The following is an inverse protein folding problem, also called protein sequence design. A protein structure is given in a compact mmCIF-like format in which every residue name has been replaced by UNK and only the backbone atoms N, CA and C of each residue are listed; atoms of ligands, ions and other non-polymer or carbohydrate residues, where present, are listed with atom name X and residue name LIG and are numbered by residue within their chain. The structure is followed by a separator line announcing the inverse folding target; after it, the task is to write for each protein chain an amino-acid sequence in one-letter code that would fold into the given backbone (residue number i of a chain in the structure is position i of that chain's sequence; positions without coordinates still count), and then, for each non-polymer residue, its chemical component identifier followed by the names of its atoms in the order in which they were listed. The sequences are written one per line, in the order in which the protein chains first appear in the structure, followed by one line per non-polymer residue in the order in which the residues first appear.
data_IF_788891367880
#
_entry.id   IF_788891367880
#
_cell.length_a   1.000
_cell.length_b   1.000
_cell.length_c   1.000
_cell.angle_alpha   90.00
_cell.angle_beta   90.00
_cell.angle_gamma   90.00
#
_symmetry.space_group_name_H-M   'P 1'
#
loop_
_entity.id
_entity.type
_entity.pdbx_description
1 polymer ?
#
# COMPACT_ATOMS: atom_id res chain seq x y z
N UNK A 1 8.84 11.41 -18.09
CA UNK A 1 9.68 10.34 -18.15
C UNK A 1 8.76 8.77 -18.04
N UNK A 2 9.34 7.86 -18.11
CA UNK A 2 8.70 6.86 -18.30
C UNK A 2 8.91 5.80 -16.95
N UNK A 3 7.78 5.80 -16.31
CA UNK A 3 7.98 4.96 -14.93
C UNK A 3 7.67 3.73 -14.77
N UNK A 4 8.58 2.92 -14.65
CA UNK A 4 8.86 1.47 -14.05
C UNK A 4 7.85 0.93 -13.68
N UNK A 5 7.26 1.69 -12.46
CA UNK A 5 6.21 1.28 -11.52
C UNK A 5 5.24 2.66 -11.10
N UNK A 6 3.93 1.99 -11.74
CA UNK A 6 3.37 3.55 -11.42
C UNK A 6 2.10 3.04 -10.32
N UNK A 7 1.61 4.08 -9.29
CA UNK A 7 0.75 3.39 -8.13
C UNK A 7 -0.13 4.36 -8.05
N UNK A 8 -1.81 3.63 -7.79
CA UNK A 8 -2.92 4.21 -8.02
C UNK A 8 -3.71 4.02 -7.14
N UNK A 9 -4.18 5.63 -6.63
CA UNK A 9 -4.82 5.43 -5.48
C UNK A 9 -5.29 6.98 -5.10
N UNK A 10 -5.46 7.35 -4.06
CA UNK A 10 -5.73 8.82 -3.36
C UNK A 10 -4.57 9.10 -2.24
N UNK A 11 -4.16 10.49 -2.36
CA UNK A 11 -3.47 10.79 -1.44
C UNK A 11 -4.21 11.68 -0.48
N UNK A 12 -3.88 11.71 1.00
CA UNK A 12 -4.74 12.29 2.40
C UNK A 12 -3.81 13.35 2.58
N UNK A 13 -4.63 14.64 3.37
CA UNK A 13 -4.21 15.92 3.96
C UNK A 13 -4.77 15.06 5.05
N UNK A 14 -4.23 14.74 5.57
CA UNK A 14 -4.37 13.33 7.43
C UNK A 14 -4.07 14.37 8.50
N UNK A 15 -5.09 14.33 9.49
CA UNK A 15 -4.81 14.49 10.45
C UNK A 15 -4.27 13.64 11.52
N UNK A 16 -3.55 13.45 12.27
CA UNK A 16 -3.39 12.24 13.35
C UNK A 16 -3.41 12.93 14.58
N UNK A 17 -4.10 12.64 15.20
CA UNK A 17 -4.34 12.57 16.60
C UNK A 17 -4.04 11.65 17.84
N UNK A 18 -2.99 11.89 18.61
CA UNK A 18 -2.37 11.02 19.22
C UNK A 18 -2.96 11.02 20.69
N UNK A 19 -3.09 10.49 21.81
CA UNK A 19 -3.62 10.84 22.92
C UNK A 19 -2.82 12.30 23.56
N UNK A 20 -1.57 12.52 23.55
CA UNK A 20 -0.74 13.49 23.91
C UNK A 20 -0.94 14.97 23.14
N UNK A 21 -0.78 14.65 21.80
CA UNK A 21 -0.97 15.72 20.55
C UNK A 21 -1.65 14.88 19.53
N UNK A 22 -1.25 16.08 18.57
CA UNK A 22 -2.42 16.44 17.49
C UNK A 22 -1.16 16.70 16.24
N UNK A 23 -1.08 16.04 15.25
CA UNK A 23 -0.14 16.44 13.88
C UNK A 23 -0.52 16.62 12.86
N UNK A 24 -0.57 18.07 12.22
CA UNK A 24 -1.45 18.00 11.08
C UNK A 24 -0.76 19.46 10.30
N UNK A 25 -0.87 19.70 9.35
CA UNK A 25 -1.33 18.56 7.92
C UNK A 25 -0.31 17.82 7.60
N UNK A 26 -0.97 16.45 7.74
CA UNK A 26 0.26 15.48 7.26
C UNK A 26 0.11 14.57 5.73
N UNK A 27 0.86 14.80 4.71
CA UNK A 27 0.94 13.88 3.56
C UNK A 27 0.41 12.05 4.22
N UNK A 28 -0.79 11.64 4.22
CA UNK A 28 -1.13 10.42 4.20
C UNK A 28 -1.23 9.65 2.92
N UNK A 29 -1.63 8.43 3.29
CA UNK A 29 -2.18 7.00 2.31
C UNK A 29 -1.04 6.32 1.34
N UNK A 30 -1.15 5.20 0.92
CA UNK A 30 -0.47 3.97 0.79
C UNK A 30 -0.14 4.41 -1.11
N UNK A 31 -0.86 5.08 -1.41
CA UNK A 31 -0.36 5.96 -2.70
C UNK A 31 0.72 6.66 -2.25
N UNK A 32 1.15 8.00 -1.56
CA UNK A 32 2.04 8.96 -1.15
C UNK A 32 3.06 7.84 -0.54
N UNK A 33 3.02 6.82 0.19
CA UNK A 33 4.09 6.15 1.28
C UNK A 33 4.90 5.72 -0.13
N UNK A 34 4.28 4.53 -0.95
CA UNK A 34 5.01 4.05 -2.06
C UNK A 34 5.22 4.25 -3.04
N UNK A 35 4.89 5.40 -3.40
CA UNK A 35 5.70 5.97 -4.56
C UNK A 35 6.40 6.74 -4.08
N UNK A 36 6.76 7.57 -3.05
CA UNK A 36 7.92 8.08 -2.45
C UNK A 36 9.08 7.05 -2.17
N UNK A 37 8.44 6.12 -1.31
CA UNK A 37 9.74 4.71 -1.21
C UNK A 37 10.08 4.43 -2.19
N UNK A 38 9.44 3.61 -3.07
CA UNK A 38 9.76 3.28 -4.30
C UNK A 38 10.88 4.31 -5.55
N UNK A 39 11.01 5.58 -5.34
CA UNK A 39 11.63 6.52 -6.15
C UNK A 39 12.88 6.42 -5.37
N UNK A 40 12.54 6.70 -3.66
CA UNK A 40 14.12 6.70 -3.10
C UNK A 40 14.84 5.32 -2.66
N UNK A 41 13.81 4.36 -3.33
CA UNK A 41 15.03 2.95 -3.20
C UNK A 41 15.30 2.96 -5.04
N UNK A 42 14.99 3.82 -5.92
CA UNK A 42 16.07 4.17 -7.05
C UNK A 42 14.98 3.20 -8.49
N UNK A 43 13.54 3.23 -7.91
CA UNK A 43 12.89 3.15 -9.03
C UNK A 43 11.93 4.58 -9.65
N UNK A 44 12.20 4.13 -11.45
CA UNK A 44 11.35 5.00 -11.81
C UNK A 44 9.74 4.95 -11.35
N UNK A 45 9.19 5.81 -10.72
CA UNK A 45 8.24 5.90 -9.88
C UNK A 45 7.17 6.59 -10.59
N UNK A 46 5.92 7.15 -11.14
CA UNK A 46 4.88 7.59 -11.77
C UNK A 46 3.73 7.64 -10.13
N UNK A 47 2.64 8.56 -10.03
CA UNK A 47 1.81 8.51 -8.97
C UNK A 47 0.56 9.10 -9.79
N UNK A 48 -0.11 7.96 -9.65
CA UNK A 48 -1.72 8.64 -10.36
C UNK A 48 -2.73 8.76 -9.27
N UNK A 49 -3.46 10.23 -8.98
CA UNK A 49 -4.35 10.25 -7.89
C UNK A 49 -5.25 11.51 -8.29
N UNK A 50 -6.04 11.53 -7.90
CA UNK A 50 -6.68 13.03 -7.64
C UNK A 50 -7.23 13.57 -6.34
N UNK A 51 -6.62 15.00 -6.62
CA UNK A 51 -6.59 16.21 -5.58
C UNK A 51 -7.67 16.93 -5.67
N UNK A 52 -8.49 17.57 -4.92
CA UNK A 52 -9.00 18.77 -4.88
C UNK A 52 -8.77 20.22 -4.79
N UNK A 53 -9.04 21.17 -5.09
CA UNK A 53 -8.17 22.64 -4.72
C UNK A 53 -7.88 23.57 -3.57
N UNK A 54 -8.20 22.04 -2.78
CA UNK A 54 -8.02 22.59 -0.99
C UNK A 54 -6.82 21.93 -0.10
N UNK A 55 -6.36 20.80 -1.62
CA UNK A 55 -4.93 20.25 -0.92
C UNK A 55 -3.74 21.21 -0.54
N UNK A 56 -3.07 21.35 0.60
CA UNK A 56 -2.26 22.01 0.88
C UNK A 56 -0.96 21.66 -0.24
N UNK A 57 -0.50 22.92 -1.23
CA UNK A 57 0.64 22.42 -2.15
C UNK A 57 2.23 22.03 -1.60
N UNK A 58 2.39 22.42 -0.14
CA UNK A 58 3.72 21.97 0.53
C UNK A 58 3.31 20.62 0.70
N UNK A 59 2.35 19.67 0.98
CA UNK A 59 2.80 18.19 0.96
C UNK A 59 3.02 18.14 -0.46
N UNK A 60 2.96 18.34 -1.26
CA UNK A 60 3.38 17.73 -2.50
C UNK A 60 3.78 17.73 -2.89
N UNK A 61 5.41 18.75 -2.11
CA UNK A 61 7.02 18.59 -2.60
C UNK A 61 7.48 17.70 -2.51
N UNK A 62 7.16 16.93 -1.13
CA UNK A 62 8.03 15.44 -0.92
C UNK A 62 7.99 14.49 -2.57
N UNK A 63 6.86 14.58 -3.58
CA UNK A 63 7.11 14.08 -4.56
C UNK A 63 8.44 14.44 -5.31
N UNK A 64 8.47 15.69 -5.72
CA UNK A 64 9.28 16.35 -6.84
C UNK A 64 10.75 15.89 -5.52
N UNK A 65 10.98 16.29 -4.92
CA UNK A 65 11.79 15.92 -3.91
C UNK A 65 12.36 14.54 -3.84
N UNK A 66 11.68 13.65 -4.02
CA UNK A 66 11.75 12.42 -3.71
C UNK A 66 11.99 11.82 -5.34
N UNK A 67 11.99 12.59 -6.24
CA UNK A 67 12.30 12.50 -7.77
C UNK A 67 10.87 11.24 -8.52
N UNK A 68 9.47 11.17 -7.75
CA UNK A 68 8.31 10.63 -8.39
C UNK A 68 7.64 11.72 -9.22
N UNK A 69 7.54 10.80 -10.54
CA UNK A 69 6.55 11.48 -11.94
C UNK A 69 4.99 11.93 -11.30
N UNK A 70 4.94 13.33 -11.22
CA UNK A 70 3.48 13.53 -10.81
C UNK A 70 2.63 13.93 -12.00
N UNK A 71 3.27 13.51 -12.82
CA UNK A 71 1.70 13.75 -13.75
C UNK A 71 0.76 13.46 -14.32
N UNK A 72 0.93 12.39 -13.57
CA UNK A 72 -0.32 11.38 -13.25
C UNK A 72 -1.46 12.11 -11.92
N UNK A 73 -1.10 13.18 -11.65
CA UNK A 73 -1.53 14.20 -10.44
C UNK A 73 -3.15 14.98 -10.75
N UNK A 74 -3.97 14.46 -11.25
CA UNK A 74 -5.07 15.80 -11.38
C UNK A 74 -5.86 16.29 -10.38
N UNK A 75 -6.03 17.74 -10.26
CA UNK A 75 -6.68 18.79 -9.65
C UNK A 75 -8.10 18.77 -10.22
N UNK A 76 -8.88 17.85 -9.52
CA UNK A 76 -10.59 17.52 -10.14
C UNK A 76 -11.53 18.03 -8.67
N UNK A 77 -12.36 18.40 -8.88
CA UNK A 77 -13.31 19.19 -7.88
C UNK A 77 -12.01 20.34 -6.81
N UNK A 78 -13.44 20.72 -5.63
CA UNK A 78 -12.76 21.29 -4.64
C UNK A 78 -12.39 20.55 -3.49
N UNK A 79 -12.48 19.21 -2.70
CA UNK A 79 -11.92 18.32 -2.11
C UNK A 79 -11.06 17.66 -2.66
N UNK A 80 -9.70 17.64 -1.88
CA UNK A 80 -9.13 16.63 -1.42
C UNK A 80 -9.23 15.18 -0.75
N UNK A 81 -9.39 13.98 -0.78
CA UNK A 81 -9.16 12.90 0.41
C UNK A 81 -8.77 13.51 1.61
N UNK A 82 -9.89 13.51 3.14
CA UNK A 82 -8.97 14.28 4.24
C UNK A 82 -9.58 13.43 5.20
N UNK A 83 -8.73 12.56 6.12
CA UNK A 83 -9.12 11.97 7.08
C UNK A 83 -8.68 12.63 8.87
N UNK A 84 -9.36 11.83 9.82
CA UNK A 84 -8.84 12.19 11.27
C UNK A 84 -8.45 10.30 11.60
N UNK A 85 -6.87 10.15 11.83
CA UNK A 85 -6.43 9.19 12.64
C UNK A 85 -6.26 9.68 13.69
N UNK A 86 -7.26 8.49 14.57
CA UNK A 86 -7.32 8.80 15.79
C UNK A 86 -6.68 7.21 16.27
N UNK A 87 -5.34 7.41 17.78
CA UNK A 87 -4.73 6.81 18.66
C UNK A 87 -5.66 6.58 19.69
N UNK A 88 -5.94 5.89 20.41
CA UNK A 88 -6.39 5.44 22.05
C UNK A 88 -4.80 5.15 22.48
N UNK A 89 -4.99 5.10 23.86
CA UNK A 89 -4.08 4.91 24.72
C UNK A 89 -2.87 3.91 24.61
N UNK A 90 -3.98 2.68 24.12
CA UNK A 90 -3.28 1.54 23.60
C UNK A 90 -2.85 1.27 22.45
N UNK A 91 -2.86 2.24 22.03
CA UNK A 91 -2.41 2.01 20.14
C UNK A 91 -2.75 1.58 18.85
N UNK A 92 -4.36 1.09 19.61
CA UNK A 92 -5.40 0.96 18.39
C UNK A 92 -5.64 2.17 17.72
N UNK A 93 -5.93 1.95 16.45
CA UNK A 93 -6.27 3.30 14.93
C UNK A 93 -8.06 3.57 14.73
N UNK A 94 -8.19 4.31 14.49
CA UNK A 94 -9.63 4.38 13.84
C UNK A 94 -9.44 5.70 12.94
N UNK A 95 -9.64 5.21 11.20
CA UNK A 95 -9.82 6.41 10.56
C UNK A 95 -10.88 6.98 10.07
N UNK A 96 -11.28 8.16 10.55
CA UNK A 96 -12.54 8.91 10.35
C UNK A 96 -12.29 9.55 8.86
N UNK A 97 -12.86 9.40 7.31
CA UNK A 97 -12.91 10.35 6.48
C UNK A 97 -13.98 11.42 6.60
N UNK A 98 -13.39 12.49 6.37
CA UNK A 98 -14.10 13.89 6.58
C UNK A 98 -14.28 14.52 4.87
N UNK A 99 -13.56 14.16 3.98
CA UNK A 99 -13.92 14.29 2.50
C UNK A 99 -13.14 13.25 1.66
N UNK A 100 -13.96 13.00 0.40
CA UNK A 100 -13.25 11.98 -0.59
C UNK A 100 -12.92 12.90 -1.71
N UNK A 101 -11.95 12.75 -2.43
CA UNK A 101 -11.86 13.27 -4.06
C UNK A 101 -12.61 12.42 -4.87
N UNK A 102 -12.88 12.84 -6.32
CA UNK A 102 -13.34 11.91 -7.11
C UNK A 102 -12.94 10.47 -7.40
N UNK A 103 -13.56 9.54 -7.97
CA UNK A 103 -12.68 8.29 -8.28
C UNK A 103 -12.08 8.58 -9.29
N UNK A 104 -10.96 7.41 -9.00
CA UNK A 104 -9.74 7.54 -10.32
C UNK A 104 -10.40 6.03 -11.33
N UNK A 105 -10.61 7.13 -12.66
CA UNK A 105 -11.04 6.35 -13.47
C UNK A 105 -9.80 5.59 -14.34
N UNK A 106 -9.95 4.82 -15.44
CA UNK A 106 -9.12 4.27 -15.87
C UNK A 106 -8.52 5.48 -17.21
N UNK A 107 -9.06 6.14 -17.54
CA UNK A 107 -9.01 7.23 -18.47
C UNK A 107 -8.38 8.55 -17.97
N UNK A 108 -7.72 8.32 -16.58
CA UNK A 108 -7.06 9.46 -15.71
C UNK A 108 -5.87 9.47 -15.59
N UNK A 109 -5.28 8.05 -16.54
CA UNK A 109 -3.76 7.25 -15.82
C UNK A 109 -3.11 7.68 -17.28
N UNK A 110 -2.19 8.71 -17.37
CA UNK A 110 -1.17 9.55 -18.00
C UNK A 110 -1.46 8.16 -19.15
N UNK A 111 -1.22 8.14 -20.88
CA UNK A 111 -0.96 7.02 -21.72
C UNK A 111 0.63 6.88 -21.72
N UNK A 112 1.71 7.60 -21.31
CA UNK A 112 3.08 7.28 -21.29
C UNK A 112 3.29 6.36 -19.92
N UNK A 113 2.01 6.42 -19.23
CA UNK A 113 2.24 5.60 -17.82
C UNK A 113 1.91 3.61 -17.92
N UNK A 114 0.79 3.98 -19.23
CA UNK A 114 0.05 2.39 -19.43
C UNK A 114 1.49 1.41 -19.63
N UNK A 115 2.70 2.40 -20.24
CA UNK A 115 4.08 1.20 -20.43
C UNK A 115 4.76 0.80 -19.04
N UNK A 116 3.98 0.90 -17.88
CA UNK A 116 5.14 0.76 -16.49
C UNK A 116 4.98 -0.80 -16.54
N UNK A 117 5.79 -1.53 -15.87
CA UNK A 117 6.29 -2.50 -15.95
C UNK A 117 5.52 -3.46 -14.71
N UNK A 118 5.09 -2.43 -13.42
CA UNK A 118 4.10 -2.77 -12.49
C UNK A 118 3.39 -1.85 -12.57
N UNK A 119 1.78 -2.14 -11.98
CA UNK A 119 0.94 -0.86 -11.96
C UNK A 119 0.36 -1.70 -10.38
N UNK A 120 0.52 -0.66 -9.43
CA UNK A 120 -0.11 -0.95 -8.15
C UNK A 120 -1.40 -0.55 -7.85
N UNK A 121 -2.11 -0.59 -7.65
CA UNK A 121 -3.54 -0.37 -7.21
C UNK A 121 -3.43 -0.71 -5.38
N UNK A 122 -3.89 0.82 -4.59
CA UNK A 122 -3.40 0.70 -3.52
C UNK A 122 -5.02 1.64 -2.84
N UNK A 123 -5.84 1.82 -3.01
CA UNK A 123 -6.77 2.36 -2.16
C UNK A 123 -7.07 2.79 -1.40
N UNK A 124 -7.26 3.93 -0.50
CA UNK A 124 -7.99 3.88 0.84
C UNK A 124 -9.79 3.50 1.11
N UNK A 125 -9.97 4.11 0.40
CA UNK A 125 -11.73 3.50 0.19
C UNK A 125 -12.25 3.25 -0.96
N UNK A 126 -12.38 2.34 -1.89
CA UNK A 126 -13.31 2.11 -2.68
C UNK A 126 -12.68 3.18 -4.14
N UNK A 127 -11.87 4.29 -4.26
CA UNK A 127 -11.86 5.25 -5.51
C UNK A 127 -11.04 4.61 -6.85
N UNK A 128 -10.85 3.38 -6.49
CA UNK A 128 -10.36 3.02 -7.71
C UNK A 128 -11.30 1.66 -8.25
N UNK A 129 -12.40 2.53 -9.04
CA UNK A 129 -13.42 0.97 -8.76
C UNK A 129 -13.08 -0.16 -9.90
N UNK A 130 -14.27 -1.34 -9.80
CA UNK A 130 -13.66 -2.37 -10.18
C UNK A 130 -13.56 -2.41 -12.04
N UNK A 131 -14.17 -1.52 -12.69
CA UNK A 131 -14.23 -1.47 -13.59
C UNK A 131 -12.79 -0.91 -14.31
N UNK A 132 -12.51 0.45 -14.00
CA UNK A 132 -10.77 0.52 -14.00
C UNK A 132 -10.28 -0.32 -13.80
N UNK A 133 -10.47 -1.39 -12.75
CA UNK A 133 -9.42 -2.37 -12.43
C UNK A 133 -9.28 -3.31 -13.78
N UNK A 134 -10.47 -3.42 -14.34
CA UNK A 134 -10.59 -4.72 -15.72
C UNK A 134 -10.01 -4.23 -16.75
N UNK A 135 -10.42 -3.03 -16.64
CA UNK A 135 -9.20 -2.33 -17.96
C UNK A 135 -7.87 -2.00 -18.02
N UNK A 136 -7.30 -2.19 -16.20
CA UNK A 136 -6.11 -2.05 -16.22
C UNK A 136 -5.37 -3.99 -16.74
N UNK A 137 -6.15 -4.71 -16.15
CA UNK A 137 -5.88 -6.17 -16.42
C UNK A 137 -5.67 -5.88 -18.07
N UNK A 138 -6.42 -5.77 -18.93
CA UNK A 138 -6.41 -5.90 -20.23
C UNK A 138 -5.34 -5.77 -21.07
N UNK A 139 -4.18 -4.87 -20.29
CA UNK A 139 -3.13 -4.00 -20.84
C UNK A 139 -1.93 -5.50 -20.64
N UNK A 140 -2.18 -6.60 -19.80
CA UNK A 140 -1.36 -7.26 -20.11
C UNK A 140 -0.05 -7.19 -19.00
N UNK A 141 -0.04 -6.04 -18.67
CA UNK A 141 0.94 -5.48 -17.44
C UNK A 141 1.21 -7.00 -15.93
N UNK A 142 2.03 -6.37 -14.96
CA UNK A 142 2.13 -7.55 -13.98
C UNK A 142 0.87 -6.35 -13.10
N UNK A 143 -0.19 -6.54 -12.49
CA UNK A 143 -0.72 -5.63 -11.52
C UNK A 143 -0.54 -6.35 -10.32
N UNK A 144 -0.40 -5.16 -9.16
CA UNK A 144 -0.53 -5.57 -7.75
C UNK A 144 -1.42 -4.82 -7.19
N UNK A 145 -2.02 -5.43 -6.00
CA UNK A 145 -2.86 -4.56 -5.00
C UNK A 145 -2.77 -4.64 -4.03
N UNK A 146 -3.19 -3.50 -2.99
CA UNK A 146 -3.05 -3.69 -1.88
C UNK A 146 -5.10 -3.90 -1.28
N UNK A 147 -5.30 -4.61 -0.87
CA UNK A 147 -6.70 -4.96 -0.37
C UNK A 147 -7.36 -4.39 0.71
N UNK A 148 -6.73 -3.49 1.20
CA UNK A 148 -6.99 -2.56 2.55
C UNK A 148 -7.88 -1.62 2.16
N UNK A 149 -8.37 -1.02 0.78
CA UNK A 149 -9.39 0.19 1.02
C UNK A 149 -10.58 -0.48 0.06
N UNK A 150 -10.10 -1.99 -0.42
CA UNK A 150 -11.18 -2.78 -0.57
C UNK A 150 -12.70 -3.19 0.08
N UNK A 151 -12.29 -2.92 1.62
CA UNK A 151 -13.27 -3.34 2.67
C UNK A 151 -12.51 -3.87 3.82
N UNK A 152 -11.05 -3.27 3.66
CA UNK A 152 -9.63 -4.21 4.95
C UNK A 152 -10.42 -2.93 5.89
N UNK A 153 -9.54 -2.98 6.97
CA UNK A 153 -9.30 -2.14 8.52
C UNK A 153 -9.78 -0.86 8.32
N UNK A 154 -9.29 -0.11 7.16
CA UNK A 154 -9.21 1.22 7.05
C UNK A 154 -10.35 1.72 6.29
N UNK A 155 -11.12 1.18 5.26
CA UNK A 155 -12.14 1.01 4.25
C UNK A 155 -13.53 1.87 5.32
N UNK A 156 -14.34 2.64 4.33
CA UNK A 156 -15.23 2.87 5.51
C UNK A 156 -16.43 1.89 5.64
N UNK A 157 -16.56 1.16 4.58
CA UNK A 157 -17.78 0.16 4.04
C UNK A 157 -16.74 -0.95 4.01
N UNK A 158 -17.10 -2.04 5.16
CA UNK A 158 -16.80 -3.75 5.26
C UNK A 158 -17.78 -4.85 4.37
N UNK A 159 -17.06 -5.48 4.52
CA UNK A 159 -18.05 -6.64 3.62
C UNK A 159 -18.74 -7.09 5.18
N UNK A 160 -19.89 -7.77 4.52
CA UNK A 160 -20.71 -8.24 5.36
C UNK A 160 -20.23 -9.75 5.83
N UNK A 161 -19.94 -9.97 6.87
CA UNK A 161 -19.32 -11.93 6.88
C UNK A 161 -19.85 -12.52 6.58
N UNK A 162 -21.42 -12.66 7.14
CA UNK A 162 -22.16 -13.31 6.27
C UNK A 162 -22.66 -13.46 4.76
N UNK A 163 -22.46 -12.62 3.98
CA UNK A 163 -23.31 -12.54 2.52
C UNK A 163 -22.13 -12.88 1.55
N UNK A 164 -22.29 -13.66 0.93
CA UNK A 164 -21.68 -14.86 0.21
C UNK A 164 -21.16 -13.73 -0.99
N UNK A 165 -22.05 -13.07 -1.43
CA UNK A 165 -21.96 -11.95 -2.46
C UNK A 165 -20.49 -11.12 -2.11
N UNK A 166 -20.61 -10.70 -0.90
CA UNK A 166 -19.34 -10.02 -0.22
C UNK A 166 -17.57 -11.09 -1.23
N UNK A 167 -17.56 -11.92 -0.71
CA UNK A 167 -16.42 -13.04 -1.11
C UNK A 167 -16.73 -12.96 -2.65
N UNK A 168 -17.92 -13.29 -3.54
CA UNK A 168 -17.77 -13.38 -4.68
C UNK A 168 -17.09 -12.08 -5.32
N UNK A 169 -17.40 -10.85 -4.70
CA UNK A 169 -17.22 -9.40 -5.19
C UNK A 169 -15.21 -9.09 -4.87
N UNK A 170 -14.97 -9.53 -3.75
CA UNK A 170 -13.35 -9.92 -3.57
C UNK A 170 -12.79 -11.10 -4.38
N UNK A 171 -13.10 -12.24 -4.90
CA UNK A 171 -12.78 -12.97 -5.57
C UNK A 171 -12.65 -12.61 -6.77
N UNK A 172 -13.55 -11.68 -7.62
CA UNK A 172 -13.70 -11.44 -8.67
C UNK A 172 -12.84 -10.17 -8.72
N UNK A 173 -12.41 -9.58 -8.08
CA UNK A 173 -11.74 -8.10 -7.78
C UNK A 173 -9.59 -8.87 -7.53
N UNK A 174 -9.82 -9.96 -6.93
CA UNK A 174 -8.48 -10.52 -6.69
C UNK A 174 -7.84 -11.16 -8.03
N UNK A 175 -9.08 -12.07 -8.68
CA UNK A 175 -8.77 -12.85 -10.06
C UNK A 175 -8.34 -11.78 -11.35
N UNK A 176 -7.99 -10.19 -11.20
CA UNK A 176 -7.38 -9.36 -11.88
C UNK A 176 -6.04 -8.99 -11.26
N UNK A 177 -5.66 -9.46 -10.50
CA UNK A 177 -3.99 -8.85 -9.89
C UNK A 177 -3.42 -10.21 -10.02
N UNK A 178 -1.87 -9.57 -10.40
CA UNK A 178 -0.56 -10.54 -10.09
C UNK A 178 -0.58 -11.13 -8.87
N UNK A 179 -0.22 -9.73 -7.95
CA UNK A 179 0.29 -9.85 -6.71
C UNK A 179 -0.36 -9.23 -5.89
N UNK A 180 -1.27 -9.79 -4.63
CA UNK A 180 -2.45 -9.60 -4.37
C UNK A 180 -1.87 -9.08 -2.43
N UNK A 181 -1.99 -8.22 -1.63
CA UNK A 181 -1.61 -7.80 -0.71
C UNK A 181 -2.64 -7.62 0.50
N UNK A 182 -2.75 -7.66 1.30
CA UNK A 182 -3.58 -7.87 2.74
C UNK A 182 -2.69 -7.62 4.20
N UNK A 183 -3.39 -6.93 4.56
CA UNK A 183 -2.55 -6.96 6.29
C UNK A 183 -3.76 -7.95 7.02
N UNK A 184 -3.11 -8.51 8.08
CA UNK A 184 -3.52 -9.56 8.93
C UNK A 184 -5.10 -9.31 9.61
N UNK A 185 -5.08 -7.68 9.94
CA UNK A 185 -6.17 -6.83 10.22
C UNK A 185 -7.41 -6.56 9.00
N UNK A 186 -7.02 -6.65 7.65
CA UNK A 186 -7.45 -6.56 6.44
C UNK A 186 -8.10 -8.03 6.33
N UNK A 187 -7.57 -9.13 6.82
CA UNK A 187 -7.94 -10.29 6.22
C UNK A 187 -9.42 -10.52 7.65
N UNK A 188 -9.17 -10.34 8.46
CA UNK A 188 -9.81 -10.55 9.78
C UNK A 188 -11.47 -9.76 9.20
N UNK A 189 -11.10 -8.76 8.71
CA UNK A 189 -12.96 -7.62 8.30
C UNK A 189 -12.90 -8.70 6.84
N UNK A 190 -12.29 -9.40 6.22
CA UNK A 190 -12.76 -9.96 5.10
C UNK A 190 -13.06 -11.28 5.41
N UNK A 191 -12.84 -12.28 6.12
CA UNK A 191 -12.98 -13.93 6.58
C UNK A 191 -13.16 -14.18 7.81
N UNK A 192 -13.48 -12.93 8.73
CA UNK A 192 -13.28 -13.33 10.38
C UNK A 192 -12.36 -13.53 10.91
N UNK A 193 -12.21 -13.63 12.67
CA UNK A 193 -10.79 -14.04 13.19
C UNK A 193 -10.44 -15.46 13.54
N UNK A 194 -9.92 -16.29 12.65
CA UNK A 194 -9.04 -17.43 12.49
C UNK A 194 -7.82 -18.17 12.82
N UNK A 195 -7.53 -19.03 13.71
CA UNK A 195 -6.16 -19.21 13.78
C UNK A 195 -5.64 -19.84 12.94
N UNK A 196 -4.25 -19.37 12.33
CA UNK A 196 -3.58 -19.53 10.71
C UNK A 196 -3.88 -19.06 9.88
N UNK A 197 -4.67 -18.22 10.27
CA UNK A 197 -5.53 -17.52 8.97
C UNK A 197 -4.82 -16.64 7.89
N UNK A 198 -3.30 -16.34 8.63
CA UNK A 198 -2.39 -15.26 7.38
C UNK A 198 -1.91 -16.47 6.61
N UNK A 199 -1.80 -17.46 6.56
CA UNK A 199 -1.03 -18.57 5.52
C UNK A 199 -2.32 -18.90 4.92
N UNK A 200 -3.64 -19.15 5.58
CA UNK A 200 -5.06 -19.62 4.48
C UNK A 200 -5.33 -18.54 3.47
N UNK A 201 -5.46 -17.26 3.98
CA UNK A 201 -6.11 -15.90 3.23
C UNK A 201 -4.75 -16.04 1.67
N UNK A 202 -3.62 -16.18 2.07
CA UNK A 202 -2.38 -16.04 1.54
C UNK A 202 -2.43 -17.14 0.42
N UNK A 203 -2.75 -18.44 0.66
CA UNK A 203 -3.40 -18.83 -0.28
C UNK A 203 -4.50 -18.93 -1.22
N UNK A 204 -5.55 -18.61 -0.27
CA UNK A 204 -6.70 -18.19 -0.82
C UNK A 204 -6.78 -17.58 -2.10
N UNK A 205 -5.45 -15.75 -2.07
CA UNK A 205 -5.28 -15.34 -3.32
C UNK A 205 -4.85 -15.86 -3.85
N UNK A 206 -3.94 -17.06 -4.43
CA UNK A 206 -3.60 -17.94 -5.09
C UNK A 206 -4.60 -18.57 -6.00
N UNK A 207 -5.72 -19.40 -5.37
CA UNK A 207 -6.52 -20.35 -5.62
C UNK A 207 -7.80 -18.67 -6.02
N UNK A 208 -7.72 -17.91 -5.96
CA UNK A 208 -8.44 -17.05 -6.66
C UNK A 208 -8.41 -16.07 -7.98
N UNK A 209 -6.57 -16.86 -7.97
CA UNK A 209 -6.01 -16.24 -9.44
C UNK A 209 -5.13 -15.63 -9.33
N UNK A 210 -4.56 -14.73 -8.28
CA UNK A 210 -3.11 -14.05 -8.27
C UNK A 210 -2.11 -15.06 -8.28
N UNK A 211 -1.01 -14.40 -8.57
CA UNK A 211 0.43 -15.37 -8.71
C UNK A 211 0.91 -15.15 -7.29
N UNK A 212 0.97 -14.39 -6.69
CA UNK A 212 1.63 -14.21 -5.54
C UNK A 212 0.12 -13.99 -4.41
N UNK A 213 0.21 -14.04 -3.36
CA UNK A 213 -0.25 -13.59 -2.26
C UNK A 213 0.56 -13.17 -1.16
N UNK A 214 -0.14 -12.44 -0.74
CA UNK A 214 0.68 -11.83 0.86
C UNK A 214 -0.06 -11.20 1.87
N UNK A 215 0.15 -12.05 3.09
CA UNK A 215 -0.09 -11.51 4.30
C UNK A 215 0.82 -10.97 5.19
N UNK A 216 0.76 -9.93 5.62
CA UNK A 216 1.49 -8.86 6.69
C UNK A 216 0.85 -9.25 8.12
N UNK A 217 1.71 -9.80 9.17
CA UNK A 217 1.52 -10.24 10.45
C UNK A 217 2.06 -9.04 11.40
N UNK A 218 2.24 -8.34 11.24
CA UNK A 218 2.87 -7.51 11.93
C UNK A 218 4.32 -7.71 12.76
N UNK A 219 4.28 -7.83 13.95
CA UNK A 219 5.68 -8.17 14.48
C UNK A 219 6.26 -9.44 13.76
N UNK A 220 5.18 -10.41 13.81
CA UNK A 220 5.93 -11.95 13.37
C UNK A 220 6.05 -11.94 11.75
N UNK A 221 6.31 -10.60 11.02
CA UNK A 221 6.41 -10.93 9.47
C UNK A 221 5.92 -10.65 8.61
N UNK A 222 5.67 -11.37 7.67
CA UNK A 222 4.82 -11.60 6.37
C UNK A 222 4.74 -13.10 6.01
N UNK A 223 3.61 -13.88 5.54
CA UNK A 223 3.42 -14.63 4.94
C UNK A 223 3.66 -14.66 3.21
N UNK A 224 4.21 -15.62 2.35
CA UNK A 224 3.46 -15.49 1.02
C UNK A 224 3.47 -16.23 0.30
N UNK A 225 2.23 -16.60 -0.43
CA UNK A 225 2.34 -17.90 -0.92
C UNK A 225 2.33 -17.88 -2.68
N UNK A 226 2.84 -19.13 -3.12
CA UNK A 226 2.43 -18.78 -4.76
C UNK A 226 2.21 -19.88 -5.08
N UNK A 227 2.01 -20.04 -6.33
CA UNK A 227 1.60 -22.09 -6.68
C UNK A 227 2.67 -23.00 -6.40
N UNK A 228 4.01 -22.58 -6.28
CA UNK A 228 5.18 -23.37 -6.15
C UNK A 228 5.16 -23.96 -4.69
N UNK A 229 5.01 -22.72 -3.72
CA UNK A 229 5.94 -22.55 -2.48
C UNK A 229 4.80 -21.34 -1.32
N UNK A 230 5.12 -21.97 -0.14
CA UNK A 230 4.93 -21.00 0.82
C UNK A 230 6.20 -20.69 1.25
N UNK A 231 5.60 -19.34 2.10
CA UNK A 231 7.38 -18.57 2.52
C UNK A 231 6.78 -17.68 3.94
N UNK A 232 7.53 -18.06 4.85
CA UNK A 232 7.52 -17.43 6.13
C UNK A 232 8.49 -15.77 5.84
N UNK A 233 8.38 -14.63 5.64
CA UNK A 233 9.52 -13.76 6.18
C UNK A 233 9.43 -13.37 7.28
N UNK A 234 10.45 -13.10 7.93
CA UNK A 234 10.64 -12.86 9.39
C UNK A 234 10.77 -11.15 8.99
N UNK A 235 10.37 -10.47 10.61
CA UNK A 235 10.15 -9.51 10.75
C UNK A 235 11.70 -8.65 10.62
N UNK A 236 12.39 -7.71 10.59
CA UNK A 236 13.42 -7.24 11.15
C UNK A 236 12.85 -6.42 12.48
N UNK A 237 14.68 -6.56 13.93
CA UNK A 237 14.06 -5.69 14.54
C UNK A 237 14.23 -4.10 14.22
N UNK A 238 13.38 -3.35 15.29
CA UNK A 238 13.30 -1.89 15.19
C UNK A 238 12.64 -0.99 16.21
N UNK A 239 13.50 0.10 16.36
CA UNK A 239 12.70 0.89 17.54
C UNK A 239 11.75 1.84 16.94
N UNK A 240 10.60 0.60 16.85
CA UNK A 240 9.36 1.61 16.40
C UNK A 240 9.03 2.91 17.57
N UNK A 241 8.37 3.94 16.45
CA UNK A 241 8.20 4.86 16.56
C UNK A 241 6.69 5.40 16.59
N UNK A 242 6.65 4.73 15.03
CA UNK A 242 5.06 5.19 14.47
C UNK A 242 4.54 4.23 13.48
N UNK A 243 3.79 3.06 13.67
CA UNK A 243 3.51 2.16 12.73
C UNK A 243 2.94 2.47 11.30
N UNK A 244 2.49 3.81 11.32
CA UNK A 244 1.81 4.57 10.26
C UNK A 244 2.78 4.01 9.03
N UNK A 245 2.27 3.46 7.55
CA UNK A 245 2.76 3.49 6.76
C UNK A 245 3.73 1.98 7.03
N UNK A 246 3.71 1.55 7.59
CA UNK A 246 4.38 -0.21 7.98
C UNK A 246 3.93 -1.14 6.89
N UNK A 247 2.52 -1.39 6.27
CA UNK A 247 2.57 -2.10 5.08
C UNK A 247 2.58 -1.89 4.32
N UNK A 248 2.20 -0.45 4.12
CA UNK A 248 2.54 0.17 2.43
C UNK A 248 4.23 0.63 2.34
N UNK A 249 5.20 0.35 3.12
CA UNK A 249 6.50 0.10 2.81
C UNK A 249 6.76 -0.91 2.36
N UNK A 250 5.88 -1.89 3.54
CA UNK A 250 6.36 -3.59 2.99
C UNK A 250 5.85 -3.73 1.61
N UNK A 251 4.54 -3.16 0.78
CA UNK A 251 4.46 -3.12 -0.55
C UNK A 251 5.11 -2.57 -1.29
N UNK A 252 5.98 -1.54 -1.24
CA UNK A 252 6.61 -0.54 -2.07
C UNK A 252 8.52 -1.13 -1.85
N UNK A 253 8.76 -2.08 -0.66
CA UNK A 253 10.11 -2.48 -0.84
C UNK A 253 9.74 -3.95 -1.31
N UNK A 254 8.57 -4.80 -1.60
CA UNK A 254 8.65 -6.05 -2.13
C UNK A 254 8.65 -5.79 -3.74
N UNK A 255 7.64 -4.65 -4.09
CA UNK A 255 7.16 -4.61 -5.61
C UNK A 255 8.79 -3.78 -6.15
N UNK A 256 9.74 -2.81 -5.82
CA UNK A 256 10.88 -2.42 -5.58
C UNK A 256 12.02 -3.59 -6.47
N UNK A 257 11.77 -4.69 -5.39
CA UNK A 257 12.71 -5.50 -5.04
C UNK A 257 12.29 -6.87 -6.56
N UNK A 258 11.07 -7.13 -6.16
CA UNK A 258 10.45 -7.90 -7.48
C UNK A 258 10.72 -7.87 -8.87
N UNK A 259 10.55 -5.82 -8.75
CA UNK A 259 11.11 -5.84 -10.57
C UNK A 259 12.52 -6.04 -10.81
N UNK A 260 13.32 -6.00 -9.47
CA UNK A 260 14.87 -6.36 -10.04
C UNK A 260 15.05 -7.96 -10.11
N UNK A 261 14.75 -8.60 -9.19
CA UNK A 261 15.26 -10.21 -9.27
C UNK A 261 14.32 -11.00 -9.46
N UNK A 262 13.09 -10.69 -9.62
CA UNK A 262 11.66 -11.75 -9.47
C UNK A 262 11.81 -13.13 -8.85
N UNK A 263 12.83 -12.85 -7.33
CA UNK A 263 12.70 -13.35 -6.42
C UNK A 263 11.40 -13.48 -5.72
N UNK A 264 10.85 -13.82 -5.24
CA UNK A 264 9.62 -14.32 -4.11
C UNK A 264 10.23 -13.39 -2.86
N UNK A 265 11.18 -14.47 -2.22
CA UNK A 265 11.69 -14.17 -0.75
C UNK A 265 12.69 -13.22 -0.60
N UNK A 266 13.58 -12.85 -1.62
CA UNK A 266 14.30 -11.84 -1.93
C UNK A 266 13.49 -10.40 -1.39
N UNK A 267 12.61 -10.23 -2.25
CA UNK A 267 11.73 -9.33 -2.40
C UNK A 267 10.70 -9.43 -0.80
N UNK A 268 10.35 -10.23 -0.39
CA UNK A 268 9.94 -10.40 1.07
C UNK A 268 11.08 -10.01 2.18
N UNK A 269 11.91 -10.12 1.94
CA UNK A 269 13.06 -10.13 3.35
C UNK A 269 13.37 -8.15 2.74
N UNK A 270 13.70 -7.61 2.00
CA UNK A 270 13.98 -6.40 1.39
C UNK A 270 12.65 -5.54 1.51
N UNK A 271 11.56 -5.62 1.62
CA UNK A 271 9.94 -5.39 1.98
C UNK A 271 10.04 -5.53 3.60
N UNK A 272 10.28 -6.08 4.58
CA UNK A 272 10.26 -6.41 5.62
C UNK A 272 11.45 -5.25 6.70
N UNK A 273 12.68 -5.26 5.89
CA UNK A 273 13.49 -4.22 6.11
C UNK A 273 13.44 -2.95 5.41
N UNK A 274 12.78 -2.80 4.42
CA UNK A 274 12.10 -1.26 4.53
C UNK A 274 11.18 -0.86 5.45
N UNK A 275 10.30 -1.67 5.67
CA UNK A 275 9.03 -1.50 7.01
C UNK A 275 9.83 -1.13 7.80
N UNK A 276 10.80 -2.44 8.60
CA UNK A 276 11.37 -1.86 9.99
C UNK A 276 12.03 -0.66 9.90
N UNK A 277 12.45 -0.03 8.76
CA UNK A 277 13.39 1.18 8.59
C UNK A 277 12.32 2.62 8.75
N UNK A 278 11.05 2.20 7.89
CA UNK A 278 10.35 3.41 8.31
C UNK A 278 8.95 3.35 9.15
N UNK A 279 9.02 2.80 10.17
CA UNK A 279 8.50 2.58 11.80
C UNK A 279 9.63 3.26 12.80
N UNK A 280 10.72 3.45 12.33
CA UNK A 280 11.88 3.83 13.32
C UNK A 280 11.55 5.82 13.19
N UNK A 281 10.46 5.92 12.42
CA UNK A 281 10.46 7.42 12.28
C UNK A 281 8.49 7.74 12.19
N UNK A 282 8.22 8.78 12.81
CA UNK A 282 7.02 9.33 12.71
C UNK A 282 6.88 10.75 11.86
N UNK A 283 5.34 10.75 11.48
CA UNK A 283 5.01 12.30 11.07
C UNK A 283 4.58 12.13 9.72
N UNK A 284 4.08 10.96 8.86
CA UNK A 284 3.21 10.38 7.88
C UNK A 284 4.61 11.20 6.45
N UNK A 285 4.23 10.88 5.27
CA UNK A 285 5.22 10.83 4.82
C UNK A 285 6.26 11.97 4.43
N UNK A 286 7.09 11.41 4.87
CA UNK A 286 8.33 12.66 5.36
C UNK A 286 10.03 12.24 4.47
N UNK A 287 10.52 12.81 3.86
CA UNK A 287 11.87 12.17 2.92
C UNK A 287 12.77 11.88 3.68
N UNK A 288 12.82 12.25 5.23
CA UNK A 288 13.97 11.43 6.02
C UNK A 288 13.51 10.34 6.85
N UNK A 289 12.06 10.20 6.56
CA UNK A 289 11.87 8.94 7.22
C UNK A 289 11.65 7.41 6.27
N UNK A 290 11.88 8.10 4.88
CA UNK A 290 11.88 6.86 3.85
C UNK A 290 13.19 6.94 3.22
N UNK A 291 13.50 5.63 3.76
CA UNK A 291 14.83 4.49 3.10
C UNK A 291 15.26 4.76 2.27
N UNK A 292 16.31 4.69 1.64
CA UNK A 292 17.17 4.55 0.57
C UNK A 292 17.92 3.10 0.54
N UNK A 293 18.21 2.42 -0.80
CA UNK A 293 18.30 1.10 -1.23
C UNK A 293 19.38 0.51 -0.36
N UNK A 294 20.70 1.74 0.04
CA UNK A 294 21.71 0.84 0.78
C UNK A 294 21.29 0.95 2.64
N UNK A 295 20.41 1.71 3.09
CA UNK A 295 19.76 1.32 3.98
C UNK A 295 19.58 0.18 4.52
N UNK A 296 18.29 0.05 3.25
CA UNK A 296 17.57 -1.72 3.43
C UNK A 296 18.53 -2.53 3.42
N UNK A 297 19.88 -2.41 2.35
CA UNK A 297 20.76 -3.85 2.30
C UNK A 297 21.38 -3.60 3.45
N UNK A 298 21.88 -2.99 4.36
CA UNK A 298 22.04 -2.73 5.18
C UNK A 298 22.03 -3.15 6.46
N UNK A 299 20.41 -3.17 6.44
CA UNK A 299 19.39 -3.72 7.70
C UNK A 299 19.60 -5.38 7.44
N UNK A 300 19.36 -6.06 6.23
CA UNK A 300 19.46 -7.61 5.72
C UNK A 300 20.60 -7.95 6.32
N UNK A 301 21.89 -7.25 6.06
CA UNK A 301 23.09 -7.46 6.25
C UNK A 301 23.18 -7.91 7.69
N UNK A 302 22.92 -6.76 8.82
CA UNK A 302 22.76 -7.34 10.00
C UNK A 302 22.30 -8.64 10.46
N UNK A 303 21.56 -9.19 9.51
CA UNK A 303 20.59 -10.12 10.18
C UNK A 303 19.10 -9.52 10.76
N UNK A 304 18.14 -10.75 11.13
CA UNK A 304 16.85 -10.67 11.54
C UNK A 304 17.50 -10.94 12.60
N UNK A 305 17.22 -10.10 14.10
CA UNK A 305 17.52 -10.37 15.33
C UNK A 305 16.89 -11.92 15.74
N UNK A 306 17.61 -13.17 16.02
CA UNK A 306 17.07 -13.84 17.08
C UNK A 306 16.03 -13.62 18.10
#
# INVERSE_FOLDING_TARGET
MKPDLIVIGHILNETIKLPDRTIAPVLGSPAAYCSVIASRLGIKTGIVTKIGTDMPRELLKVFSEAGVDTHGIKTEGEASTTDLLIYDTSGNKRAHYLKKAPDILFDDIPEDYLGAKIIYVCPMDYEVPLEAVKELSDLGKTLAVDLMGYGGATSSIHPDEKEQKNQRVLKDLVGHFHIVRASIEDAQYFFGAKKGMGEDVAHLFTEWGADIGIVTLGEKGAVITTKERNLRIPAFAARVEDCTGAGDAYSAGFLVEYLRTKDTYKSGLFAAATASLVIEGSGGVLLERMPISSQVRRRISRGVSE
#
